data_IF_503303174171
#
_entry.id   IF_503303174171
#
_cell.length_a   1.000
_cell.length_b   1.000
_cell.length_c   1.000
_cell.angle_alpha   90.00
_cell.angle_beta   90.00
_cell.angle_gamma   90.00
#
_symmetry.space_group_name_H-M   'P 1'
#
loop_
_entity.id
_entity.type
_entity.pdbx_description
1 polymer ?
#
# COMPACT_ATOMS: atom_id res chain seq x y z
N UNK A 1 21.96 6.71 -1.67
CA UNK A 1 22.28 6.30 -0.81
C UNK A 1 21.97 6.98 0.77
N UNK A 2 21.62 8.16 1.01
CA UNK A 2 20.87 8.34 2.06
C UNK A 2 19.25 7.83 2.93
N UNK A 3 18.76 8.45 1.49
CA UNK A 3 17.55 7.14 1.39
C UNK A 3 16.94 6.21 1.81
N UNK A 4 18.19 5.55 1.65
CA UNK A 4 18.42 3.97 2.23
C UNK A 4 19.14 4.23 3.81
N UNK A 5 19.68 4.80 4.07
CA UNK A 5 19.94 4.78 5.33
C UNK A 5 19.07 5.13 6.36
N UNK A 6 17.95 6.27 6.13
CA UNK A 6 16.38 7.04 6.55
C UNK A 6 15.58 5.30 6.27
N UNK A 7 15.55 5.01 5.21
CA UNK A 7 14.75 3.75 5.33
C UNK A 7 15.00 2.51 5.97
N UNK A 8 16.37 2.30 6.34
CA UNK A 8 16.75 1.00 7.15
C UNK A 8 16.84 1.65 8.77
N UNK A 9 16.94 3.14 8.95
CA UNK A 9 16.82 3.43 10.25
C UNK A 9 15.16 3.32 10.42
N UNK A 10 14.14 3.64 9.89
CA UNK A 10 13.02 3.77 10.02
C UNK A 10 12.60 2.27 10.46
N UNK A 11 12.90 1.22 9.47
CA UNK A 11 12.63 0.06 9.35
C UNK A 11 13.04 -0.97 10.74
N UNK A 12 14.02 -0.39 11.39
CA UNK A 12 14.93 -1.13 12.94
C UNK A 12 14.26 -0.31 13.89
N UNK A 13 13.84 0.57 13.94
CA UNK A 13 12.87 1.50 15.11
C UNK A 13 11.38 1.24 14.63
N UNK A 14 10.88 1.86 13.94
CA UNK A 14 9.24 1.95 13.63
C UNK A 14 9.09 -0.03 13.70
N UNK A 15 9.60 -0.68 12.93
CA UNK A 15 9.24 -2.00 13.01
C UNK A 15 8.96 -2.65 14.31
N UNK A 16 9.60 -2.18 15.42
CA UNK A 16 9.49 -2.67 16.74
C UNK A 16 7.77 -2.29 17.36
N UNK A 17 7.29 -0.96 16.63
CA UNK A 17 6.03 -0.92 16.79
C UNK A 17 4.93 -1.89 16.61
N UNK A 18 3.57 -2.20 17.41
CA UNK A 18 2.63 -2.73 16.48
C UNK A 18 2.10 -2.46 15.30
N UNK A 19 0.97 -2.80 14.72
CA UNK A 19 0.75 -1.92 12.95
C UNK A 19 -0.17 -1.30 13.36
N UNK A 20 -0.81 -1.25 14.50
CA UNK A 20 -2.23 -0.54 14.83
C UNK A 20 -0.86 0.79 15.29
N UNK A 21 -0.06 0.97 15.50
CA UNK A 21 0.54 2.39 15.90
C UNK A 21 1.36 2.87 14.47
N UNK A 22 1.76 1.68 13.88
CA UNK A 22 2.54 2.05 12.53
C UNK A 22 1.35 2.52 11.74
N UNK A 23 -0.17 2.23 11.75
CA UNK A 23 -1.37 3.28 10.71
C UNK A 23 -1.34 3.70 11.58
N UNK A 24 -1.37 4.10 12.58
CA UNK A 24 -1.51 5.97 13.11
C UNK A 24 -0.84 6.67 13.09
N UNK A 25 0.45 6.04 13.00
CA UNK A 25 1.79 7.28 12.43
C UNK A 25 1.59 7.38 10.85
N UNK A 26 1.43 6.33 9.60
CA UNK A 26 1.00 6.72 8.48
C UNK A 26 -0.23 7.39 7.91
N UNK A 27 -1.18 7.31 9.02
CA UNK A 27 -2.42 8.21 8.74
C UNK A 27 -2.02 9.60 8.81
N UNK A 28 -0.88 9.87 9.80
CA UNK A 28 -0.52 11.38 10.81
C UNK A 28 0.52 11.93 9.28
N UNK A 29 1.08 11.14 8.72
CA UNK A 29 2.28 11.28 8.09
C UNK A 29 1.55 11.54 6.82
N UNK A 30 -0.01 10.74 6.05
CA UNK A 30 0.06 10.91 5.35
C UNK A 30 -1.27 12.29 4.31
N UNK A 31 -1.69 12.11 5.51
CA UNK A 31 -2.32 14.00 5.84
C UNK A 31 -2.02 14.80 5.73
N UNK A 32 -0.26 14.98 6.93
CA UNK A 32 0.36 16.09 6.51
C UNK A 32 1.24 16.31 4.95
N UNK A 33 1.40 14.81 4.03
CA UNK A 33 2.07 14.73 2.94
C UNK A 33 0.32 15.55 1.99
N UNK A 34 -0.13 15.15 2.19
CA UNK A 34 -1.66 15.32 1.18
C UNK A 34 -1.88 16.94 1.73
N UNK A 35 -1.11 17.58 2.79
CA UNK A 35 -1.57 19.12 2.43
C UNK A 35 -0.63 19.84 1.87
N UNK A 36 0.77 18.91 1.97
CA UNK A 36 1.87 20.01 1.86
C UNK A 36 2.36 19.93 -0.06
N UNK A 37 2.22 18.76 -0.08
CA UNK A 37 2.75 18.29 -1.39
C UNK A 37 1.17 18.76 -2.56
N UNK A 38 1.37 19.78 -2.85
CA UNK A 38 0.68 20.40 -3.77
C UNK A 38 0.41 19.78 -4.97
N UNK A 39 1.92 19.68 -5.87
CA UNK A 39 1.92 19.05 -7.08
C UNK A 39 1.75 17.83 -7.29
N UNK A 40 1.88 16.98 -5.93
CA UNK A 40 1.83 15.75 -6.10
C UNK A 40 -0.11 15.64 -6.21
N UNK A 41 -0.42 16.18 -5.42
CA UNK A 41 -1.84 15.91 -4.72
C UNK A 41 -2.84 16.29 -6.18
N UNK A 42 -1.85 17.61 -6.80
CA UNK A 42 -2.99 17.50 -7.94
C UNK A 42 -2.85 16.98 -9.26
N UNK A 43 -1.45 16.05 -9.47
CA UNK A 43 -1.52 14.79 -10.13
C UNK A 43 -2.72 13.74 -9.97
N UNK A 44 -2.33 13.62 -8.96
CA UNK A 44 -2.86 12.15 -8.27
C UNK A 44 -4.68 12.42 -7.90
N UNK A 45 -5.44 13.73 -7.63
CA UNK A 45 -6.77 14.30 -8.17
C UNK A 45 -6.87 14.37 -9.71
N UNK A 46 -5.96 14.41 -10.63
CA UNK A 46 -6.27 13.94 -12.03
C UNK A 46 -6.28 12.80 -12.83
N UNK A 47 -5.18 12.14 -11.94
CA UNK A 47 -6.00 10.75 -12.34
C UNK A 47 -7.14 9.95 -11.45
N UNK A 48 -7.49 10.29 -10.31
CA UNK A 48 -8.53 10.31 -9.82
C UNK A 48 -9.99 10.09 -10.58
N UNK A 49 -9.87 11.46 -11.22
CA UNK A 49 -11.19 12.05 -11.99
C UNK A 49 -11.20 11.04 -13.19
N UNK A 50 -10.22 11.09 -13.86
CA UNK A 50 -10.29 10.14 -15.02
C UNK A 50 -10.76 9.04 -14.88
N UNK A 51 -9.96 8.25 -13.56
CA UNK A 51 -10.81 6.59 -12.94
C UNK A 51 -12.22 6.66 -12.62
N UNK A 52 -12.41 7.47 -12.19
CA UNK A 52 -13.68 7.62 -11.46
C UNK A 52 -14.76 8.11 -12.72
N UNK A 53 -14.39 8.79 -13.56
CA UNK A 53 -15.29 9.18 -15.40
C UNK A 53 -15.95 10.58 -14.59
N UNK A 54 -16.39 11.21 -15.97
CA UNK A 54 -16.98 12.50 -15.97
C UNK A 54 -17.94 12.95 -15.00
N UNK A 55 -19.05 11.59 -14.36
CA UNK A 55 -19.94 11.85 -13.61
C UNK A 55 -19.57 12.44 -11.88
N UNK A 56 -18.21 12.28 -11.46
CA UNK A 56 -17.75 12.61 -10.35
C UNK A 56 -17.51 13.69 -10.11
N UNK A 57 -18.48 14.08 -8.67
CA UNK A 57 -18.13 15.29 -8.39
C UNK A 57 -16.54 15.90 -7.73
N UNK A 58 -16.41 17.00 -7.49
CA UNK A 58 -15.46 17.29 -6.68
C UNK A 58 -15.06 16.79 -5.46
N UNK A 59 -16.13 16.98 -4.90
CA UNK A 59 -15.50 16.24 -3.20
C UNK A 59 -15.73 14.69 -3.70
N UNK A 60 -15.83 14.02 -4.16
CA UNK A 60 -15.75 12.50 -4.81
C UNK A 60 -14.12 12.50 -4.91
N UNK A 61 -13.63 13.14 -6.02
CA UNK A 61 -12.41 13.41 -6.38
C UNK A 61 -11.35 13.58 -5.52
N UNK A 62 -11.51 14.61 -4.37
CA UNK A 62 -10.69 14.79 -2.93
C UNK A 62 -10.49 14.06 -2.04
N UNK A 63 -11.75 13.67 -1.60
CA UNK A 63 -12.06 12.59 -1.13
C UNK A 63 -11.19 10.88 -1.08
N UNK A 64 -11.21 10.86 -2.64
CA UNK A 64 -10.22 9.71 -3.33
C UNK A 64 -8.92 10.18 -3.64
N UNK A 65 -8.70 11.12 -3.85
CA UNK A 65 -7.29 11.78 -3.66
C UNK A 65 -6.54 11.51 -2.43
N UNK A 66 -7.43 11.77 -0.99
CA UNK A 66 -6.53 12.07 0.36
C UNK A 66 -6.68 10.37 0.60
N UNK A 67 -7.59 9.37 0.45
CA UNK A 67 -7.50 7.96 0.16
C UNK A 67 -6.25 7.89 -0.32
N UNK A 68 -5.95 8.30 -1.48
CA UNK A 68 -4.26 7.80 -2.26
C UNK A 68 -3.31 7.97 -1.53
N UNK A 69 -3.23 8.58 -1.09
CA UNK A 69 -1.93 9.32 0.22
C UNK A 69 -2.12 8.34 0.99
N UNK A 70 -3.21 7.97 1.75
CA UNK A 70 -3.01 7.25 3.01
C UNK A 70 -3.16 5.71 2.59
N UNK A 71 -3.29 4.98 1.82
CA UNK A 71 -3.16 3.82 0.97
C UNK A 71 -1.73 3.93 0.70
N UNK A 72 -1.03 4.68 0.30
CA UNK A 72 0.45 4.69 0.50
C UNK A 72 1.19 4.76 1.41
N UNK A 73 0.63 5.50 2.57
CA UNK A 73 0.83 5.78 4.07
C UNK A 73 1.44 4.16 4.95
N UNK A 74 -0.48 3.53 4.45
CA UNK A 74 -0.46 2.04 5.01
C UNK A 74 0.38 1.04 3.84
N UNK A 75 0.80 1.30 3.02
CA UNK A 75 1.81 0.45 2.10
C UNK A 75 2.86 0.65 2.73
N UNK A 76 3.56 1.92 2.75
CA UNK A 76 4.84 1.98 4.13
C UNK A 76 4.79 0.99 5.29
N UNK A 77 3.76 1.34 5.91
CA UNK A 77 3.59 0.87 7.45
C UNK A 77 3.49 -0.79 7.23
N UNK A 78 2.46 -1.39 6.20
CA UNK A 78 3.01 -2.68 5.88
C UNK A 78 4.52 -3.07 5.93
N UNK A 79 4.74 -2.29 5.01
CA UNK A 79 6.27 -2.77 4.49
C UNK A 79 7.63 -2.63 5.49
N UNK A 80 7.26 -1.69 6.42
CA UNK A 80 7.86 -1.86 7.51
C UNK A 80 7.64 -2.30 8.21
N UNK A 81 6.40 -3.57 8.73
CA UNK A 81 6.18 -4.37 9.19
C UNK A 81 6.46 -6.35 8.38
N UNK A 82 6.34 -5.75 7.54
CA UNK A 82 6.25 -7.52 6.93
C UNK A 82 7.64 -8.32 7.95
N UNK A 83 8.35 -7.79 7.77
CA UNK A 83 9.81 -8.55 8.29
C UNK A 83 9.37 -9.05 9.53
N UNK A 84 8.62 -9.01 10.13
CA UNK A 84 8.15 -9.64 11.51
C UNK A 84 6.69 -10.42 11.25
N UNK A 85 6.18 -10.08 9.97
CA UNK A 85 5.08 -10.74 9.84
C UNK A 85 5.18 -12.52 10.16
N UNK A 86 4.71 -13.00 10.88
CA UNK A 86 4.75 -14.62 10.96
C UNK A 86 3.71 -15.04 9.42
N UNK A 87 4.56 -15.36 8.46
CA UNK A 87 3.89 -15.65 7.28
C UNK A 87 2.96 -16.81 7.53
N UNK A 88 3.38 -17.87 7.74
CA UNK A 88 2.57 -19.44 7.95
C UNK A 88 1.09 -19.03 8.82
N UNK A 89 1.12 -18.01 9.87
CA UNK A 89 0.45 -17.94 10.77
C UNK A 89 -0.75 -16.74 9.97
N UNK A 90 -0.21 -15.52 9.62
CA UNK A 90 -0.94 -14.98 8.62
C UNK A 90 -1.76 -15.23 7.39
N UNK A 91 -1.01 -16.52 6.36
CA UNK A 91 -1.37 -17.08 5.75
C UNK A 91 -2.87 -18.11 5.98
N UNK A 92 -3.00 -18.77 7.36
CA UNK A 92 -3.34 -19.61 7.81
C UNK A 92 -4.97 -18.62 8.71
N UNK A 93 -4.52 -17.93 9.23
CA UNK A 93 -6.01 -17.09 9.83
C UNK A 93 -6.26 -16.06 9.25
N UNK A 94 -5.80 -14.94 8.03
CA UNK A 94 -6.17 -14.07 8.14
C UNK A 94 -5.96 -13.85 6.12
N UNK A 95 -5.78 -14.40 5.71
CA UNK A 95 -5.72 -14.26 4.02
C UNK A 95 -6.68 -15.48 3.36
N UNK A 96 -7.49 -14.92 2.12
CA UNK A 96 -7.96 -15.72 1.85
C UNK A 96 -7.70 -15.57 -0.13
N UNK A 97 -7.37 -16.22 -0.85
CA UNK A 97 -6.53 -16.09 -1.89
C UNK A 97 -7.67 -16.60 -3.38
N UNK A 98 -8.13 -15.79 -3.60
CA UNK A 98 -9.36 -16.08 -4.83
C UNK A 98 -8.38 -16.42 -5.92
N UNK A 99 -8.22 -17.59 -7.17
CA UNK A 99 -7.66 -18.30 -7.90
C UNK A 99 -6.32 -18.76 -7.32
N UNK A 100 -6.12 -19.38 -6.53
CA UNK A 100 -5.11 -20.05 -5.87
C UNK A 100 -4.92 -21.29 -6.85
N UNK A 101 -6.38 -21.98 -7.38
CA UNK A 101 -6.32 -23.29 -8.44
C UNK A 101 -5.05 -22.47 -9.53
N UNK A 102 -5.15 -21.43 -10.19
CA UNK A 102 -4.42 -21.31 -11.26
C UNK A 102 -2.79 -21.37 -10.80
N UNK A 103 -2.51 -20.85 -9.63
CA UNK A 103 -1.01 -20.45 -9.78
C UNK A 103 -0.74 -22.82 -9.30
N UNK A 104 -1.35 -23.60 -8.63
CA UNK A 104 -1.19 -24.99 -8.74
C UNK A 104 -1.32 -25.47 -10.37
N UNK A 105 -2.24 -24.94 -10.94
CA UNK A 105 -2.14 -25.77 -12.46
C UNK A 105 -0.65 -25.12 -13.09
N UNK A 106 -0.30 -23.90 -12.95
CA UNK A 106 0.80 -23.33 -14.00
C UNK A 106 2.08 -24.29 -13.34
N UNK A 107 1.95 -24.28 -11.72
CA UNK A 107 2.82 -25.08 -11.51
C UNK A 107 3.16 -26.30 -11.75
N UNK A 108 1.77 -27.73 -11.96
CA UNK A 108 1.65 -28.76 -12.49
C UNK A 108 1.81 -28.91 -13.74
N UNK A 109 1.80 -27.59 -14.81
CA UNK A 109 2.11 -28.10 -15.97
C UNK A 109 3.55 -28.26 -16.68
N UNK A 110 4.40 -27.48 -15.52
CA UNK A 110 5.70 -28.07 -15.48
C UNK A 110 6.36 -26.70 -16.76
N UNK A 111 5.64 -25.68 -17.09
CA UNK A 111 6.08 -24.65 -18.22
C UNK A 111 6.46 -23.35 -17.10
N UNK A 112 6.35 -23.57 -15.99
CA UNK A 112 6.08 -22.29 -15.20
C UNK A 112 5.15 -21.46 -15.28
N UNK A 113 5.33 -20.31 -14.34
CA UNK A 113 4.15 -19.18 -14.38
C UNK A 113 4.60 -17.33 -14.39
N UNK A 114 4.24 -16.72 -14.82
CA UNK A 114 4.15 -15.40 -15.28
C UNK A 114 3.36 -14.90 -14.26
N UNK A 115 3.70 -13.86 -12.81
CA UNK A 115 2.57 -13.52 -12.16
C UNK A 115 2.71 -11.60 -12.97
N UNK A 116 1.63 -11.12 -13.06
CA UNK A 116 1.30 -10.08 -13.39
C UNK A 116 0.61 -8.99 -12.20
N UNK A 117 1.05 -8.56 -11.66
CA UNK A 117 0.66 -7.04 -10.96
C UNK A 117 0.47 -5.80 -11.22
N UNK A 118 -0.06 -5.08 -10.75
CA UNK A 118 -0.39 -3.72 -11.09
C UNK A 118 0.01 -2.71 -10.23
#
# INVERSE_FOLDING_TARGET
MWKYYIFRFAYLILGRLSLRALYGISRVTSDVSYRFRRDTRDAVASNMRRLLGPGANEDEVQRATREVFRNAGRYYADLIHVGRLDVERFYNERYEIEGEEYLHDAKDSGRGAVLVGT
#
